data_IF_248435765092
#
_entry.id   IF_248435765092
#
_cell.length_a   1.000
_cell.length_b   1.000
_cell.length_c   1.000
_cell.angle_alpha   90.00
_cell.angle_beta   90.00
_cell.angle_gamma   90.00
#
_symmetry.space_group_name_H-M   'P 1'
#
loop_
_entity.id
_entity.type
_entity.pdbx_description
1 polymer ?
#
# COMPACT_ATOMS: atom_id res chain seq x y z
N UNK A 1 -8.60 1.54 25.48
CA UNK A 1 -7.59 1.51 24.08
C UNK A 1 -7.84 2.67 23.04
N UNK A 2 -7.07 3.60 23.25
CA UNK A 2 -7.13 5.07 22.38
C UNK A 2 -7.00 4.86 21.05
N UNK A 3 -6.51 3.82 20.70
CA UNK A 3 -6.07 3.17 19.21
C UNK A 3 -7.09 2.16 18.89
N UNK A 4 -7.66 2.70 17.85
CA UNK A 4 -8.52 1.01 16.95
C UNK A 4 -7.57 0.58 16.55
N UNK A 5 -6.45 0.72 16.11
CA UNK A 5 -5.43 0.09 14.94
C UNK A 5 -4.22 0.56 14.78
N UNK A 6 -3.81 1.04 15.13
CA UNK A 6 -2.68 1.96 15.16
C UNK A 6 -2.22 3.01 16.56
N UNK A 7 -0.81 3.88 15.87
CA UNK A 7 -0.27 4.85 17.10
C UNK A 7 -0.91 5.99 16.53
N UNK A 8 -0.69 7.48 17.03
CA UNK A 8 -0.69 8.76 16.76
C UNK A 8 0.17 9.50 16.04
N UNK A 9 0.08 9.73 15.36
CA UNK A 9 0.99 10.79 13.92
C UNK A 9 0.65 11.70 14.73
N UNK A 10 1.90 12.93 14.62
CA UNK A 10 1.67 14.76 15.12
C UNK A 10 0.82 14.87 13.08
N UNK A 11 0.06 15.72 12.81
CA UNK A 11 -0.61 16.58 11.98
C UNK A 11 0.08 17.02 11.29
N UNK A 12 1.07 17.42 11.90
CA UNK A 12 2.63 18.53 11.28
C UNK A 12 3.22 17.41 10.54
N UNK A 13 3.76 16.47 11.31
CA UNK A 13 4.39 15.45 10.46
C UNK A 13 4.09 14.68 8.81
N UNK A 14 2.02 14.62 9.56
CA UNK A 14 1.64 14.11 8.38
C UNK A 14 1.42 15.02 7.24
N UNK A 15 0.88 15.79 7.46
CA UNK A 15 1.26 17.09 6.12
C UNK A 15 2.47 17.03 5.45
N UNK A 16 3.63 17.40 6.05
CA UNK A 16 4.92 17.73 5.83
C UNK A 16 5.05 16.51 5.10
N UNK A 17 4.94 14.89 5.54
CA UNK A 17 5.31 13.77 4.75
C UNK A 17 4.24 13.84 3.30
N UNK A 18 3.02 14.01 3.46
CA UNK A 18 1.87 14.24 2.37
C UNK A 18 2.79 15.27 1.24
N UNK A 19 3.15 15.86 1.49
CA UNK A 19 3.67 17.12 1.02
C UNK A 19 5.52 16.60 0.60
N UNK A 20 5.92 15.09 0.48
CA UNK A 20 7.38 15.17 0.71
C UNK A 20 8.26 16.20 0.88
N UNK A 21 8.07 16.41 2.42
CA UNK A 21 8.65 17.89 3.15
C UNK A 21 9.54 17.33 4.35
N UNK A 22 9.30 16.04 4.58
CA UNK A 22 9.98 15.23 5.95
C UNK A 22 11.25 16.35 6.23
N UNK A 23 10.90 16.66 7.60
CA UNK A 23 12.12 17.35 8.88
C UNK A 23 13.15 16.47 9.10
N UNK A 24 12.17 15.05 9.45
CA UNK A 24 12.92 14.18 10.26
C UNK A 24 12.48 12.58 9.61
N UNK A 25 13.65 12.01 9.43
CA UNK A 25 12.48 10.52 8.83
C UNK A 25 11.44 10.15 9.15
N UNK A 26 11.05 9.56 8.06
CA UNK A 26 9.41 9.17 8.46
C UNK A 26 9.39 8.00 9.22
N UNK A 27 8.23 7.71 10.09
CA UNK A 27 8.50 6.65 10.79
C UNK A 27 7.27 5.54 10.13
N UNK A 28 7.29 4.39 10.51
CA UNK A 28 6.25 3.71 9.85
C UNK A 28 4.68 3.90 10.23
N UNK A 29 4.73 4.43 11.20
CA UNK A 29 3.25 4.74 11.86
C UNK A 29 2.80 6.02 10.95
N UNK A 30 3.65 6.91 10.12
CA UNK A 30 3.68 8.33 9.50
C UNK A 30 3.20 7.58 8.05
N UNK A 31 3.88 6.95 7.71
CA UNK A 31 3.71 5.72 6.00
C UNK A 31 2.34 5.29 6.44
N UNK A 32 2.24 4.68 7.46
CA UNK A 32 0.55 4.06 7.31
C UNK A 32 -0.83 5.28 7.30
N UNK A 33 -0.09 6.27 8.17
CA UNK A 33 -1.13 7.52 8.35
C UNK A 33 -1.61 7.96 6.95
N UNK A 34 0.09 8.57 6.05
CA UNK A 34 -0.03 9.01 4.89
C UNK A 34 -0.60 8.03 3.95
N UNK A 35 -0.94 6.66 3.68
CA UNK A 35 -1.44 6.14 2.94
C UNK A 35 -2.69 6.15 2.78
N UNK A 36 -3.62 6.03 4.54
CA UNK A 36 -4.73 6.17 4.95
C UNK A 36 -5.19 7.29 4.46
N UNK A 37 -4.17 8.61 4.70
CA UNK A 37 -5.11 9.90 3.87
C UNK A 37 -4.88 9.76 1.91
N UNK A 38 -4.14 9.43 1.82
CA UNK A 38 -4.12 9.26 0.13
C UNK A 38 -5.00 8.45 -0.24
N UNK A 39 -5.79 7.53 0.57
CA UNK A 39 -6.56 6.31 -0.22
C UNK A 39 -7.75 7.08 0.18
N UNK A 40 -8.28 7.59 1.38
CA UNK A 40 -9.25 8.40 1.71
C UNK A 40 -9.32 9.40 0.53
N UNK A 41 -8.37 10.56 0.16
CA UNK A 41 -8.98 11.37 -0.93
C UNK A 41 -9.01 10.82 -2.32
N UNK A 42 -8.37 9.71 -2.55
CA UNK A 42 -8.36 8.85 -3.95
C UNK A 42 -10.30 8.62 -3.69
N UNK A 43 -10.67 7.77 -2.52
CA UNK A 43 -11.98 7.43 -3.05
C UNK A 43 -13.21 8.93 -3.05
N UNK A 44 -12.53 9.35 -2.14
CA UNK A 44 -13.54 10.46 -2.03
C UNK A 44 -13.86 11.65 -3.80
N UNK A 45 -12.26 11.28 -4.23
CA UNK A 45 -12.17 12.06 -5.97
C UNK A 45 -13.14 11.13 -6.49
N UNK A 46 -13.67 9.91 -6.88
CA UNK A 46 -14.06 9.08 -7.53
C UNK A 46 -15.58 8.68 -7.27
N UNK A 47 -16.64 8.31 -8.17
CA UNK A 47 -18.07 8.15 -8.27
C UNK A 47 -17.73 7.42 -6.75
N UNK A 48 -19.27 7.96 -5.95
CA UNK A 48 -19.80 6.93 -5.21
C UNK A 48 -19.59 5.24 -5.00
N UNK A 49 -20.06 4.78 -6.33
CA UNK A 49 -19.52 3.03 -6.35
C UNK A 49 -18.07 2.61 -6.79
N UNK A 50 -16.63 3.33 -7.19
CA UNK A 50 -15.49 3.09 -7.65
C UNK A 50 -15.07 2.34 -6.61
N UNK A 51 -15.25 2.56 -4.84
CA UNK A 51 -14.36 1.89 -4.07
C UNK A 51 -14.70 0.79 -3.23
N UNK A 52 -15.76 0.01 -4.11
CA UNK A 52 -16.33 -1.24 -3.98
C UNK A 52 -16.81 -2.02 -5.37
N UNK A 53 -16.29 -1.17 -6.14
CA UNK A 53 -15.92 -2.07 -7.59
C UNK A 53 -14.83 -3.00 -7.90
N UNK A 54 -15.13 -3.99 -8.26
CA UNK A 54 -13.70 -4.98 -8.46
C UNK A 54 -12.10 -4.19 -8.61
N UNK A 55 -12.27 -3.21 -9.77
CA UNK A 55 -10.99 -2.29 -10.35
C UNK A 55 -10.80 -1.31 -8.90
N UNK A 56 -12.01 -0.89 -8.08
CA UNK A 56 -11.45 0.32 -7.14
C UNK A 56 -11.06 -0.77 -5.84
N UNK A 57 -11.15 -2.06 -5.71
CA UNK A 57 -10.99 -2.53 -4.79
C UNK A 57 -9.58 -2.86 -4.99
N UNK A 58 -9.33 -3.75 -6.18
CA UNK A 58 -7.77 -3.79 -6.49
C UNK A 58 -6.65 -2.93 -6.51
N UNK A 59 -7.15 -1.86 -7.14
CA UNK A 59 -6.61 -0.33 -6.88
C UNK A 59 -6.29 -0.15 -5.85
N UNK A 60 -7.05 -0.44 -4.52
CA UNK A 60 -7.08 0.10 -3.30
C UNK A 60 -6.11 -0.48 -2.66
N UNK A 61 -5.89 -2.28 -2.74
CA UNK A 61 -4.94 -3.18 -2.36
C UNK A 61 -3.58 -2.83 -2.84
N UNK A 62 -3.98 -3.00 -3.89
CA UNK A 62 -1.97 -2.26 -4.75
C UNK A 62 -2.11 -1.26 -3.91
N UNK A 63 -2.07 -0.15 -3.79
CA UNK A 63 -1.35 0.61 -3.53
C UNK A 63 -1.44 0.98 -1.66
N UNK A 64 -1.64 -0.20 -0.48
CA UNK A 64 -1.43 -0.67 0.49
C UNK A 64 -0.60 -1.44 0.48
N UNK A 65 0.27 -2.70 -0.30
CA UNK A 65 1.44 -3.22 -1.07
C UNK A 65 2.40 -2.51 -0.91
N UNK A 66 2.33 -1.42 -1.28
CA UNK A 66 3.16 -0.27 -1.87
C UNK A 66 4.09 0.19 -0.90
N UNK A 67 4.28 -0.71 0.53
CA UNK A 67 5.50 -0.06 1.50
C UNK A 67 6.72 0.16 0.55
N UNK A 68 7.25 1.75 0.79
CA UNK A 68 8.25 2.46 0.66
C UNK A 68 9.59 1.94 1.15
N UNK A 69 10.13 0.76 0.84
CA UNK A 69 11.30 0.52 1.25
C UNK A 69 12.16 1.56 0.21
N UNK A 70 12.64 2.69 0.97
CA UNK A 70 13.34 3.69 0.57
C UNK A 70 12.54 4.41 -0.50
N UNK A 71 12.81 5.55 -0.23
CA UNK A 71 13.12 6.69 -1.19
C UNK A 71 13.90 6.58 -3.11
N UNK A 72 13.88 6.28 -3.79
CA UNK A 72 14.03 6.84 -5.21
C UNK A 72 12.73 6.51 -6.63
N UNK A 73 13.40 7.68 -7.15
CA UNK A 73 12.66 7.86 -8.38
C UNK A 73 11.50 7.51 -8.73
N UNK A 74 10.29 8.08 -8.19
CA UNK A 74 8.61 8.10 -9.79
C UNK A 74 9.68 9.15 -10.88
N UNK A 75 10.10 8.53 -11.71
CA UNK A 75 10.07 9.03 -13.02
C UNK A 75 8.71 9.14 -13.61
N UNK A 76 8.28 10.39 -14.34
CA UNK A 76 7.49 10.68 -14.46
C UNK A 76 7.22 10.14 -16.42
N UNK A 77 6.69 8.69 -16.53
CA UNK A 77 6.40 8.08 -18.26
C UNK A 77 5.69 9.45 -18.75
N UNK A 78 6.47 9.81 -20.02
CA UNK A 78 6.24 10.87 -20.89
C UNK A 78 6.63 10.52 -21.84
N UNK A 79 6.06 9.70 -23.08
CA UNK A 79 6.39 8.91 -24.29
C UNK A 79 6.35 10.58 -25.40
N UNK A 80 7.01 11.19 -25.90
CA UNK A 80 7.00 11.81 -26.90
C UNK A 80 7.82 11.38 -28.16
N UNK A 81 7.76 10.94 -29.29
CA UNK A 81 8.07 10.69 -30.41
C UNK A 81 9.80 11.02 -31.09
N UNK A 82 10.70 10.87 -30.98
CA UNK A 82 11.32 11.36 -31.82
C UNK A 82 10.83 11.70 -33.93
N UNK A 83 11.16 13.15 -33.93
CA UNK A 83 11.03 13.34 -35.26
C UNK A 83 12.44 13.31 -35.94
N UNK A 84 12.47 12.87 -36.72
CA UNK A 84 13.79 12.68 -38.02
C UNK A 84 13.49 14.12 -38.27
N UNK A 85 14.40 15.00 -38.95
CA UNK A 85 14.57 16.18 -40.54
C UNK A 85 16.09 15.74 -40.45
N UNK A 86 16.39 15.46 -41.52
CA UNK A 86 17.39 15.28 -42.09
C UNK A 86 17.35 16.90 -43.54
N UNK A 87 18.21 17.62 -43.73
CA UNK A 87 19.44 18.38 -44.15
C UNK A 87 19.69 18.83 -44.27
N UNK A 88 20.83 19.54 -45.45
CA UNK A 88 22.43 19.60 -44.89
C UNK A 88 23.01 20.98 -45.27
N UNK A 89 24.65 20.81 -45.07
CA UNK A 89 25.49 21.89 -45.86
C UNK A 89 25.54 23.15 -45.34
N UNK A 90 26.82 23.82 -44.42
CA UNK A 90 27.44 24.75 -44.40
C UNK A 90 28.84 24.73 -43.57
N UNK A 91 29.93 24.23 -44.55
CA UNK A 91 31.09 24.94 -44.51
C UNK A 91 31.73 25.70 -43.67
N UNK A 92 32.40 25.64 -42.53
CA UNK A 92 33.38 26.79 -41.65
C UNK A 92 34.02 26.08 -40.27
N UNK A 93 35.52 25.72 -40.70
CA UNK A 93 36.75 26.44 -40.04
C UNK A 93 36.61 25.36 -38.44
N UNK A 94 37.61 25.22 -38.32
CA UNK A 94 38.74 24.40 -37.10
C UNK A 94 38.20 24.59 -35.37
N UNK A 95 38.18 24.07 -34.90
CA UNK A 95 38.16 24.09 -32.92
C UNK A 95 37.30 22.64 -32.90
N UNK A 96 38.09 21.83 -32.57
CA UNK A 96 38.10 20.49 -31.75
C UNK A 96 37.72 21.18 -30.78
N UNK A 97 37.37 21.24 -29.82
CA UNK A 97 36.71 21.69 -28.71
C UNK A 97 35.68 20.23 -28.34
N UNK A 98 35.71 18.99 -28.31
CA UNK A 98 34.61 17.93 -27.62
C UNK A 98 34.95 17.94 -26.56
N UNK A 99 34.80 18.64 -25.20
CA UNK A 99 34.81 18.30 -24.15
C UNK A 99 34.05 17.26 -23.56
N UNK A 100 34.88 15.65 -24.09
CA UNK A 100 34.75 14.46 -23.38
C UNK A 100 34.52 15.04 -21.78
N UNK A 101 33.58 14.76 -20.90
CA UNK A 101 33.76 15.20 -19.12
C UNK A 101 35.14 13.94 -18.97
N UNK A 102 36.11 14.07 -18.91
CA UNK A 102 37.18 13.20 -18.09
C UNK A 102 37.01 13.04 -17.01
N UNK A 103 36.61 12.18 -16.72
CA UNK A 103 36.66 11.43 -15.18
C UNK A 103 35.83 10.01 -14.89
N UNK A 104 34.71 9.41 -16.16
CA UNK A 104 34.25 8.64 -15.78
C UNK A 104 34.94 7.20 -16.26
N UNK A 105 35.41 6.60 -15.46
CA UNK A 105 36.65 5.20 -15.44
C UNK A 105 35.61 4.27 -15.96
N UNK A 106 35.06 4.18 -17.30
CA UNK A 106 34.04 3.14 -18.16
C UNK A 106 34.78 1.78 -17.84
N UNK A 107 35.95 1.91 -17.37
CA UNK A 107 36.33 0.06 -17.22
C UNK A 107 36.41 0.02 -15.54
N UNK A 108 36.11 1.01 -14.35
CA UNK A 108 35.61 0.47 -13.38
C UNK A 108 34.08 0.47 -13.25
N UNK A 109 33.49 1.05 -13.96
CA UNK A 109 31.78 0.65 -14.36
C UNK A 109 31.41 -0.90 -14.68
N UNK A 110 32.12 -1.08 -15.88
CA UNK A 110 32.16 -2.65 -16.51
C UNK A 110 32.60 -4.17 -15.27
N UNK A 111 34.06 -3.59 -14.55
CA UNK A 111 34.23 -4.23 -13.87
C UNK A 111 33.69 -4.32 -12.48
N UNK A 112 32.79 -3.59 -12.23
CA UNK A 112 31.56 -3.55 -11.11
C UNK A 112 30.18 -4.02 -11.37
N UNK A 113 30.36 -3.94 -13.13
CA UNK A 113 28.64 -4.92 -13.70
C UNK A 113 29.04 -6.27 -13.76
N UNK A 114 30.52 -7.00 -14.20
CA UNK A 114 31.04 -8.17 -14.63
C UNK A 114 31.02 -8.81 -12.94
N UNK A 115 31.29 -8.20 -12.06
CA UNK A 115 31.40 -8.49 -10.62
C UNK A 115 29.65 -8.95 -10.13
N UNK A 116 28.66 -7.85 -10.54
CA UNK A 116 27.74 -8.27 -9.68
C UNK A 116 26.98 -9.30 -10.83
N UNK A 117 27.48 -9.54 -11.94
CA UNK A 117 26.74 -10.25 -13.15
C UNK A 117 27.37 -11.69 -12.37
N UNK A 118 28.35 -12.05 -12.15
CA UNK A 118 28.92 -13.21 -11.41
C UNK A 118 28.41 -13.33 -10.29
N UNK A 119 28.47 -12.56 -9.37
CA UNK A 119 27.28 -12.75 -7.95
C UNK A 119 26.10 -12.85 -8.23
N UNK A 120 25.32 -12.74 -8.66
CA UNK A 120 23.62 -12.93 -9.59
C UNK A 120 23.84 -14.36 -10.09
N UNK A 121 24.63 -14.83 -11.04
CA UNK A 121 25.15 -16.12 -11.28
C UNK A 121 25.41 -17.26 -10.72
N UNK A 122 26.17 -16.78 -9.02
CA UNK A 122 26.35 -17.52 -8.57
C UNK A 122 25.02 -18.11 -7.07
N UNK A 123 24.13 -16.64 -7.25
CA UNK A 123 23.08 -16.84 -6.16
C UNK A 123 22.09 -17.70 -7.14
N UNK A 124 21.95 -17.62 -8.43
CA UNK A 124 21.06 -18.46 -9.22
C UNK A 124 21.48 -19.93 -10.00
N UNK A 125 22.05 -20.35 -9.11
CA UNK A 125 22.50 -22.15 -9.34
C UNK A 125 22.14 -22.88 -8.08
N UNK A 126 21.32 -23.43 -8.64
CA UNK A 126 20.64 -24.52 -7.78
C UNK A 126 21.20 -25.29 -7.12
N UNK A 127 21.62 -25.01 -5.80
CA UNK A 127 22.20 -26.42 -4.87
C UNK A 127 21.48 -27.39 -4.88
N UNK A 128 22.33 -28.47 -5.60
CA UNK A 128 22.69 -29.56 -5.76
C UNK A 128 23.66 -30.39 -4.16
N UNK A 129 22.91 -30.34 -3.02
CA UNK A 129 23.23 -31.25 -2.40
C UNK A 129 24.16 -31.88 -1.49
N UNK A 130 25.09 -31.40 -0.71
CA UNK A 130 26.08 -32.24 0.23
C UNK A 130 26.22 -31.61 1.69
N UNK A 131 25.48 -32.28 2.46
CA UNK A 131 26.07 -32.49 4.03
C UNK A 131 26.71 -31.60 4.62
N UNK A 132 25.82 -31.53 5.67
CA UNK A 132 26.04 -31.83 6.86
C UNK A 132 27.39 -30.83 7.97
N UNK A 133 27.07 -29.42 8.58
CA UNK A 133 27.53 -28.96 9.28
C UNK A 133 27.50 -26.96 9.18
N UNK A 134 26.06 -26.39 8.67
CA UNK A 134 26.01 -25.17 8.95
C UNK A 134 24.79 -24.94 9.51
N UNK A 135 24.45 -25.87 10.66
CA UNK A 135 23.32 -26.06 11.00
C UNK A 135 23.45 -24.91 12.68
N UNK A 136 24.36 -23.83 12.64
CA UNK A 136 24.28 -23.09 13.64
C UNK A 136 24.69 -21.84 13.55
N UNK A 137 24.66 -21.29 12.46
CA UNK A 137 24.47 -19.76 11.83
C UNK A 137 22.93 -19.67 11.01
N UNK A 138 22.22 -20.41 10.90
CA UNK A 138 21.01 -19.57 10.62
C UNK A 138 19.76 -19.37 11.33
N UNK A 139 20.15 -18.91 12.71
CA UNK A 139 19.28 -18.82 13.71
C UNK A 139 19.40 -17.19 13.98
N UNK A 140 19.25 -16.26 12.79
CA UNK A 140 18.70 -15.01 13.15
C UNK A 140 17.54 -14.45 11.96
N UNK A 141 16.85 -15.37 11.31
CA UNK A 141 15.44 -14.97 11.05
C UNK A 141 14.34 -15.21 11.87
N UNK A 142 14.00 -14.18 12.48
CA UNK A 142 12.75 -13.92 12.66
C UNK A 142 12.26 -12.33 13.70
N UNK A 143 11.38 -11.73 13.14
CA UNK A 143 10.15 -11.87 13.72
C UNK A 143 9.21 -11.08 12.16
N UNK A 144 8.79 -12.32 11.42
CA UNK A 144 7.77 -12.16 10.43
C UNK A 144 7.15 -12.88 9.95
N UNK A 145 6.63 -14.39 10.81
CA UNK A 145 5.64 -15.49 10.57
C UNK A 145 4.62 -14.55 9.66
N UNK A 146 5.32 -14.37 8.30
CA UNK A 146 4.44 -14.22 7.27
C UNK A 146 3.82 -16.04 7.20
N UNK A 147 2.35 -16.11 6.72
CA UNK A 147 2.26 -17.86 6.30
C UNK A 147 2.21 -17.14 4.85
N UNK A 148 2.86 -18.11 4.53
CA UNK A 148 2.87 -17.98 2.36
C UNK A 148 2.11 -18.50 2.25
N UNK A 149 1.09 -19.38 2.72
CA UNK A 149 -0.12 -19.46 1.90
C UNK A 149 -1.15 -18.65 2.70
N UNK A 150 -0.94 -17.62 2.86
CA UNK A 150 -2.03 -16.83 3.34
C UNK A 150 -2.57 -16.12 1.71
N UNK A 151 -3.81 -16.76 1.26
CA UNK A 151 -4.51 -16.34 0.42
C UNK A 151 -5.23 -15.18 0.78
N UNK A 152 -4.89 -14.13 0.03
CA UNK A 152 -5.70 -12.64 0.42
C UNK A 152 -6.98 -12.56 -0.15
N UNK A 153 -6.84 -13.23 -1.83
CA UNK A 153 -8.17 -13.27 -2.86
C UNK A 153 -8.97 -13.84 -2.01
N UNK A 154 -9.05 -15.28 -2.08
CA UNK A 154 -9.96 -16.11 -1.24
C UNK A 154 -10.78 -15.56 -0.02
N UNK A 155 -9.87 -14.85 0.80
CA UNK A 155 -10.64 -14.27 1.52
C UNK A 155 -11.59 -12.61 1.22
N UNK A 156 -10.65 -11.85 0.14
CA UNK A 156 -11.45 -11.13 -0.19
C UNK A 156 -12.91 -11.74 -1.04
N UNK A 157 -12.57 -12.50 -1.63
CA UNK A 157 -13.89 -13.51 -2.27
C UNK A 157 -15.45 -13.60 -1.08
N UNK A 158 -14.50 -14.38 -0.01
CA UNK A 158 -15.45 -14.27 0.78
C UNK A 158 -15.55 -13.10 1.90
N UNK A 159 -15.13 -11.97 1.83
CA UNK A 159 -16.10 -11.17 1.93
C UNK A 159 -16.97 -10.51 1.14
N UNK A 160 -16.38 -10.45 -0.11
CA UNK A 160 -17.82 -10.12 -1.18
C UNK A 160 -18.88 -11.01 -1.04
N UNK A 161 -18.94 -12.25 -0.26
CA UNK A 161 -19.62 -13.25 -0.55
C UNK A 161 -20.78 -12.64 0.82
N UNK A 162 -20.19 -12.59 1.83
CA UNK A 162 -20.97 -11.71 2.77
C UNK A 162 -21.42 -10.31 2.90
N UNK A 163 -20.85 -9.51 2.25
CA UNK A 163 -21.52 -8.29 1.46
C UNK A 163 -22.38 -7.98 0.44
N UNK A 164 -22.34 -9.44 -0.36
CA UNK A 164 -23.68 -10.27 -1.44
C UNK A 164 -24.71 -10.58 -0.76
N UNK A 165 -24.19 -11.38 0.52
CA UNK A 165 -25.71 -11.86 1.34
C UNK A 165 -26.47 -10.90 2.07
N UNK A 166 -25.48 -9.62 2.56
CA UNK A 166 -26.49 -8.25 3.05
C UNK A 166 -27.03 -7.82 1.99
N UNK A 167 -26.88 -7.56 1.09
CA UNK A 167 -27.77 -6.52 0.01
C UNK A 167 -28.53 -5.92 -0.25
N UNK A 168 -29.49 -7.01 0.68
CA UNK A 168 -30.99 -7.00 1.01
C UNK A 168 -31.38 -5.96 2.01
N UNK A 169 -30.58 -6.27 3.02
CA UNK A 169 -30.35 -4.82 4.27
C UNK A 169 -30.18 -3.58 3.62
N UNK A 170 -30.62 -3.21 5.19
CA UNK A 170 -30.21 -0.90 4.95
C UNK A 170 -29.07 -1.05 4.77
N UNK A 171 -28.55 0.28 4.04
CA UNK A 171 -26.82 0.06 4.26
C UNK A 171 -25.90 0.22 5.14
N UNK A 172 -26.40 1.08 6.42
CA UNK A 172 -25.78 1.14 7.81
C UNK A 172 -25.64 -0.10 8.21
N UNK A 173 -26.43 -1.14 8.28
CA UNK A 173 -26.48 -2.87 8.93
C UNK A 173 -25.48 -3.35 7.92
N UNK A 174 -25.27 -3.15 6.43
CA UNK A 174 -24.21 -3.95 5.68
C UNK A 174 -23.11 -3.22 5.58
N UNK A 175 -23.24 -1.93 6.17
CA UNK A 175 -22.16 -1.15 6.53
C UNK A 175 -21.09 -1.93 8.04
N UNK A 176 -22.10 -2.15 8.81
CA UNK A 176 -21.88 -2.75 10.25
C UNK A 176 -21.13 -4.32 9.92
N UNK A 177 -21.99 -4.97 9.39
CA UNK A 177 -21.88 -6.37 8.79
C UNK A 177 -20.29 -6.72 7.68
N UNK A 178 -20.32 -5.44 7.35
CA UNK A 178 -19.13 -5.51 5.92
C UNK A 178 -17.33 -5.34 6.71
N UNK A 179 -18.01 -4.54 7.77
CA UNK A 179 -16.72 -4.21 8.99
C UNK A 179 -16.39 -5.11 9.61
N UNK A 180 -17.21 -5.68 10.68
CA UNK A 180 -16.90 -7.07 11.28
C UNK A 180 -16.46 -7.65 10.62
N UNK A 181 -17.14 -8.30 9.36
CA UNK A 181 -16.97 -9.48 8.53
C UNK A 181 -15.35 -9.42 7.84
N UNK A 182 -14.44 -8.04 7.73
CA UNK A 182 -13.47 -7.79 7.14
C UNK A 182 -12.27 -7.88 8.32
N UNK A 183 -12.82 -7.80 9.50
CA UNK A 183 -11.66 -7.97 10.56
C UNK A 183 -11.91 -9.27 10.98
N UNK A 184 -12.43 -9.60 11.12
CA UNK A 184 -13.23 -11.28 11.39
C UNK A 184 -11.94 -12.33 10.41
N UNK A 185 -11.86 -11.47 9.01
CA UNK A 185 -11.23 -12.39 8.02
C UNK A 185 -9.92 -12.12 7.69
N UNK A 186 -9.66 -11.25 8.04
CA UNK A 186 -8.10 -10.36 8.17
C UNK A 186 -8.23 -10.41 6.86
N UNK A 187 -8.88 -9.91 5.97
CA UNK A 187 -8.77 -10.04 4.60
C UNK A 187 -7.12 -9.56 4.07
N UNK A 188 -6.51 -8.78 4.29
CA UNK A 188 -5.63 -7.88 4.29
C UNK A 188 -4.73 -8.02 5.40
N UNK A 189 -3.51 -8.50 5.58
CA UNK A 189 -2.28 -8.87 6.34
C UNK A 189 -1.35 -7.18 6.56
N UNK A 190 -1.52 -6.32 5.60
CA UNK A 190 -0.72 -4.71 5.47
C UNK A 190 -1.55 -4.28 5.69
N UNK A 191 -3.01 -4.19 5.29
CA UNK A 191 -3.96 -2.86 5.44
C UNK A 191 -5.08 -3.45 6.03
N UNK A 192 -5.16 -3.76 7.22
CA UNK A 192 -6.39 -4.01 8.05
C UNK A 192 -7.54 -2.64 8.61
N UNK A 193 -6.77 -1.65 8.18
CA UNK A 193 -7.30 0.02 8.16
C UNK A 193 -8.46 -0.16 6.98
N UNK A 194 -8.21 -0.85 5.88
CA UNK A 194 -9.14 -0.36 4.32
C UNK A 194 -10.50 -0.65 4.80
N UNK A 195 -10.83 -1.52 5.58
CA UNK A 195 -12.17 -2.27 5.90
C UNK A 195 -13.51 -1.19 6.10
N UNK A 196 -12.34 0.00 7.23
CA UNK A 196 -12.98 1.32 7.52
C UNK A 196 -13.47 1.80 6.42
N UNK A 197 -12.48 2.03 5.67
CA UNK A 197 -12.44 3.05 4.12
C UNK A 197 -13.87 2.32 3.65
N UNK A 198 -13.47 1.18 3.23
CA UNK A 198 -15.08 0.62 2.62
C UNK A 198 -16.19 0.64 3.09
N UNK A 199 -16.12 0.12 4.35
CA UNK A 199 -17.50 0.98 5.37
C UNK A 199 -17.94 1.91 4.93
N UNK A 200 -17.33 2.75 5.18
CA UNK A 200 -17.25 4.55 4.73
C UNK A 200 -17.99 4.76 3.56
N UNK A 201 -17.20 3.87 2.18
CA UNK A 201 -17.85 3.81 1.14
C UNK A 201 -19.34 3.42 0.68
N UNK A 202 -19.48 2.43 1.76
CA UNK A 202 -20.92 1.60 1.54
C UNK A 202 -21.82 2.45 1.55
N UNK A 203 -21.84 3.54 2.82
CA UNK A 203 -22.70 4.66 3.15
C UNK A 203 -22.79 5.99 2.14
N UNK A 204 -21.40 6.14 1.64
CA UNK A 204 -21.47 7.12 0.59
C UNK A 204 -22.27 6.62 -1.16
N UNK A 205 -22.15 4.93 -1.05
CA UNK A 205 -22.92 4.81 -2.10
C UNK A 205 -24.40 4.61 -2.32
N UNK A 206 -24.64 4.30 -0.96
CA UNK A 206 -25.96 4.71 -0.74
C UNK A 206 -26.74 6.00 -0.24
N UNK A 207 -25.50 7.12 -0.72
CA UNK A 207 -26.39 8.45 -0.22
C UNK A 207 -26.46 8.79 1.17
N UNK A 208 -25.64 8.04 1.67
CA UNK A 208 -26.22 8.49 3.43
C UNK A 208 -25.41 9.83 3.84
N UNK A 209 -24.09 9.48 3.24
CA UNK A 209 -22.90 10.37 3.32
C UNK A 209 -22.69 11.24 2.44
N UNK A 210 -22.80 12.45 2.24
CA UNK A 210 -23.32 13.41 0.30
C UNK A 210 -22.03 14.28 0.60
N UNK A 211 -20.88 14.41 1.92
CA UNK A 211 -19.61 15.08 1.79
C UNK A 211 -18.79 15.20 0.93
N UNK A 212 -17.73 15.87 0.56
CA UNK A 212 -16.56 16.16 -0.07
C UNK A 212 -15.60 15.01 0.76
N UNK A 213 -16.02 14.64 1.83
CA UNK A 213 -14.89 13.75 2.44
C UNK A 213 -15.58 12.23 2.97
N UNK A 214 -14.76 11.13 3.35
CA UNK A 214 -15.38 9.98 3.54
C UNK A 214 -15.40 9.97 4.93
N UNK A 215 -17.05 9.28 5.78
CA UNK A 215 -17.16 9.52 6.91
C UNK A 215 -16.13 9.16 8.06
N UNK A 216 -15.54 9.57 9.15
CA UNK A 216 -14.74 9.29 10.18
C UNK A 216 -15.20 8.03 10.90
N UNK A 217 -15.62 6.99 10.44
CA UNK A 217 -16.56 6.16 11.22
C UNK A 217 -15.64 5.74 12.85
N UNK A 218 -14.14 5.75 12.60
CA UNK A 218 -13.06 5.75 13.73
C UNK A 218 -13.52 6.52 14.86
N UNK A 219 -14.50 7.69 14.65
CA UNK A 219 -14.77 8.33 15.62
C UNK A 219 -15.39 7.96 16.69
N UNK A 220 -16.38 7.45 16.11
CA UNK A 220 -17.46 6.67 16.92
C UNK A 220 -16.59 5.56 17.46
N UNK A 221 -16.12 4.35 16.23
CA UNK A 221 -15.61 3.37 17.42
C UNK A 221 -14.34 3.88 18.34
N UNK A 222 -13.75 4.69 18.56
CA UNK A 222 -13.27 5.18 19.48
C UNK A 222 -13.69 5.03 20.80
N UNK A 223 -14.92 5.37 20.99
CA UNK A 223 -15.53 5.47 21.95
C UNK A 223 -15.95 4.26 22.70
N UNK A 224 -16.10 2.66 22.29
CA UNK A 224 -16.57 1.98 22.22
C UNK A 224 -15.31 0.89 23.50
N UNK A 225 -15.44 0.58 23.89
CA UNK A 225 -14.19 -0.58 24.65
C UNK A 225 -13.71 -1.28 23.74
N UNK A 226 -12.07 -1.84 23.99
CA UNK A 226 -11.70 -2.75 22.75
C UNK A 226 -12.28 -4.32 22.67
N UNK A 227 -12.64 -4.68 24.40
CA UNK A 227 -13.33 -5.71 24.57
C UNK A 227 -14.31 -6.56 24.09
N UNK A 228 -15.35 -5.08 23.69
CA UNK A 228 -16.59 -5.56 23.10
C UNK A 228 -15.92 -4.93 21.39
N UNK A 229 -15.15 -4.52 20.98
CA UNK A 229 -14.94 -4.78 19.19
C UNK A 229 -14.11 -5.84 19.17
N UNK A 230 -13.67 -6.22 20.01
CA UNK A 230 -13.15 -7.29 19.31
C UNK A 230 -13.17 -9.06 20.44
N UNK A 231 -14.93 -8.50 20.74
CA UNK A 231 -15.17 -9.80 21.33
C UNK A 231 -15.20 -11.11 20.75
N UNK A 232 -15.37 -12.09 20.96
CA UNK A 232 -15.62 -13.70 20.44
C UNK A 232 -16.52 -13.55 19.84
N UNK A 233 -17.93 -13.45 20.89
CA UNK A 233 -19.00 -13.94 19.86
C UNK A 233 -19.30 -12.35 18.92
N UNK A 234 -20.19 -12.94 18.15
CA UNK A 234 -20.42 -12.16 16.86
C UNK A 234 -21.48 -11.22 17.45
N UNK A 235 -22.29 -11.05 17.50
CA UNK A 235 -23.82 -10.25 18.08
C UNK A 235 -23.18 -9.33 18.72
N UNK A 236 -21.94 -9.23 19.76
CA UNK A 236 -21.31 -8.32 20.88
C UNK A 236 -20.88 -7.58 19.62
N UNK A 237 -19.70 -7.85 18.67
CA UNK A 237 -19.41 -7.42 17.38
C UNK A 237 -20.02 -6.09 16.78
N UNK A 238 -21.05 -7.14 16.48
CA UNK A 238 -21.85 -5.72 15.67
C UNK A 238 -23.09 -5.08 16.43
N UNK A 239 -23.09 -5.23 17.35
CA UNK A 239 -23.42 -3.77 18.55
C UNK A 239 -22.79 -3.08 18.91
N UNK A 240 -21.18 -3.73 18.96
CA UNK A 240 -20.40 -2.61 19.60
C UNK A 240 -19.91 -1.80 18.05
N UNK A 241 -19.86 -2.16 17.22
CA UNK A 241 -20.06 -1.40 15.62
C UNK A 241 -21.16 -0.34 15.73
N UNK A 242 -22.41 -1.00 16.00
CA UNK A 242 -23.49 0.01 15.89
C UNK A 242 -23.80 1.04 16.43
N UNK A 243 -23.05 1.08 17.69
CA UNK A 243 -23.41 1.74 18.82
C UNK A 243 -22.20 2.77 18.59
N UNK A 244 -21.11 2.78 18.13
CA UNK A 244 -19.74 3.51 17.80
C UNK A 244 -19.84 4.08 16.65
#
# INVERSE_FOLDING_TARGET
SLWIDGELVHLEDLVLHDATRDIRTPTHELTIARDVLRTRRRIAAQSPDWALSTEGIRTLRQTSDNTPIGADAAEPAGVIRSAVVTDPEGEGDEGDDTEFLPDVDYAAIDAVLARSEAAIGDARRPSHAAGSRAAASRTEKDPLVYDLDWDEDARLDEWRSVLGQAEHLPAVFRAIIALDAWNELSVLQHAPWLGRLLCASILRQAGITTGSHLAAINLGLKTIPVDRRRHRDRETRLLAIAHG
#
